data_IF_123483591278
#
_entry.id   IF_123483591278
#
_cell.length_a   1.000
_cell.length_b   1.000
_cell.length_c   1.000
_cell.angle_alpha   90.00
_cell.angle_beta   90.00
_cell.angle_gamma   90.00
#
_symmetry.space_group_name_H-M   'P 1'
#
loop_
_entity.id
_entity.type
_entity.pdbx_description
1 polymer ?
#
# COMPACT_ATOMS: atom_id res chain seq x y z
N UNK A 1 -27.60 32.17 38.26
CA UNK A 1 -26.34 32.55 37.81
C UNK A 1 -26.12 30.93 37.56
N UNK A 2 -26.68 29.51 37.83
CA UNK A 2 -25.89 28.82 37.56
C UNK A 2 -26.18 27.94 36.18
N UNK A 3 -26.71 28.47 35.38
CA UNK A 3 -27.24 27.47 34.04
C UNK A 3 -26.05 28.07 33.13
N UNK A 4 -24.70 29.15 33.02
CA UNK A 4 -24.15 29.27 31.70
C UNK A 4 -23.32 28.07 31.71
N UNK A 5 -23.09 27.39 32.91
CA UNK A 5 -21.45 26.41 33.24
C UNK A 5 -21.86 24.87 32.76
N UNK A 6 -23.24 24.63 32.68
CA UNK A 6 -23.64 23.30 32.24
C UNK A 6 -24.24 23.25 30.09
N UNK A 7 -24.31 24.71 29.90
CA UNK A 7 -24.29 24.85 28.81
C UNK A 7 -23.02 24.97 27.65
N UNK A 8 -21.97 25.43 28.40
CA UNK A 8 -20.51 25.55 28.34
C UNK A 8 -19.99 24.00 27.86
N UNK A 9 -19.82 23.05 28.99
CA UNK A 9 -19.28 22.04 29.13
C UNK A 9 -20.19 21.02 27.76
N UNK A 10 -21.27 21.24 27.48
CA UNK A 10 -21.90 20.13 26.38
C UNK A 10 -21.40 21.01 25.34
N UNK A 11 -21.24 22.02 24.67
CA UNK A 11 -20.32 22.54 23.68
C UNK A 11 -19.01 22.20 23.78
N UNK A 12 -18.62 22.31 24.22
CA UNK A 12 -17.00 21.66 24.65
C UNK A 12 -16.63 20.41 24.21
N UNK A 13 -17.67 19.33 25.07
CA UNK A 13 -17.88 18.18 24.27
C UNK A 13 -18.11 17.53 23.38
N UNK A 14 -19.16 18.38 22.84
CA UNK A 14 -19.71 18.26 21.43
C UNK A 14 -18.46 18.73 20.33
N UNK A 15 -17.93 19.90 20.44
CA UNK A 15 -16.76 20.29 19.76
C UNK A 15 -15.61 19.31 19.70
N UNK A 16 -14.89 18.69 20.61
CA UNK A 16 -14.18 17.82 20.59
C UNK A 16 -14.68 16.58 20.18
N UNK A 17 -15.67 15.82 20.35
CA UNK A 17 -16.21 14.57 19.68
C UNK A 17 -16.41 15.10 18.12
N UNK A 18 -16.81 16.31 17.55
CA UNK A 18 -17.03 15.98 16.27
C UNK A 18 -15.59 16.95 15.71
N UNK A 19 -14.47 17.25 16.44
CA UNK A 19 -13.12 16.79 15.76
C UNK A 19 -12.38 16.07 15.98
N UNK A 20 -12.88 15.00 16.74
CA UNK A 20 -12.07 13.98 16.75
C UNK A 20 -12.99 12.82 15.48
N UNK A 21 -14.11 13.31 15.18
CA UNK A 21 -14.95 11.95 13.95
C UNK A 21 -14.15 12.54 12.96
N UNK A 22 -13.77 14.06 12.69
CA UNK A 22 -13.50 14.69 11.42
C UNK A 22 -12.07 14.42 11.53
N UNK A 23 -11.39 13.95 12.25
CA UNK A 23 -9.90 13.29 12.62
C UNK A 23 -9.60 12.06 12.07
N UNK A 24 -10.52 11.12 12.56
CA UNK A 24 -11.08 9.76 12.39
C UNK A 24 -11.22 9.75 11.03
N UNK A 25 -12.28 10.62 10.32
CA UNK A 25 -12.58 10.43 8.69
C UNK A 25 -11.38 10.47 7.76
N UNK A 26 -10.76 11.71 8.35
CA UNK A 26 -9.32 12.11 7.18
C UNK A 26 -8.39 10.87 7.32
N UNK A 27 -7.99 9.95 8.34
CA UNK A 27 -7.39 8.81 8.73
C UNK A 27 -7.68 8.00 7.77
N UNK A 28 -9.06 7.45 7.47
CA UNK A 28 -9.51 6.74 6.68
C UNK A 28 -9.47 7.07 5.37
N UNK A 29 -9.65 8.39 4.61
CA UNK A 29 -9.41 8.29 3.54
C UNK A 29 -7.84 8.47 2.86
N UNK A 30 -7.01 9.36 3.87
CA UNK A 30 -5.73 8.55 3.47
C UNK A 30 -4.81 7.35 3.35
N UNK A 31 -5.87 6.28 4.37
CA UNK A 31 -5.37 5.14 4.32
C UNK A 31 -5.72 4.44 2.95
N UNK A 32 -7.16 4.95 2.90
CA UNK A 32 -7.70 4.24 1.47
C UNK A 32 -6.49 4.54 0.34
N UNK A 33 -6.72 5.71 0.02
CA UNK A 33 -5.85 6.26 -0.84
C UNK A 33 -4.44 5.33 -0.71
N UNK A 34 -3.79 5.33 -0.04
CA UNK A 34 -2.53 4.71 0.30
C UNK A 34 -2.40 3.01 -0.18
N UNK A 35 -3.29 2.47 0.47
CA UNK A 35 -3.86 0.99 0.25
C UNK A 35 -4.19 0.68 -0.97
N UNK A 36 -4.58 1.67 -1.74
CA UNK A 36 -4.97 1.61 -3.52
C UNK A 36 -3.72 1.81 -4.43
N UNK A 37 -2.53 2.34 -3.68
CA UNK A 37 -1.68 2.72 -4.33
C UNK A 37 -0.30 1.34 -4.15
N UNK A 38 -0.94 0.54 -2.98
CA UNK A 38 -0.49 -0.90 -3.48
C UNK A 38 -1.44 -2.01 -3.95
N UNK A 39 -2.64 -1.28 -4.65
CA UNK A 39 -3.70 -2.05 -5.35
C UNK A 39 -3.31 -1.73 -7.06
N UNK A 40 -2.19 -2.48 -7.70
CA UNK A 40 -2.20 -2.03 -8.98
C UNK A 40 -3.27 -2.96 -9.36
N UNK A 41 -4.16 -2.45 -10.44
CA UNK A 41 -5.17 -2.86 -11.05
C UNK A 41 -4.73 -3.48 -12.27
N UNK A 42 -5.06 -4.70 -13.00
CA UNK A 42 -4.91 -5.69 -13.47
C UNK A 42 -4.06 -4.82 -14.89
N UNK A 43 -4.01 -4.17 -15.21
CA UNK A 43 -3.63 -3.33 -15.97
C UNK A 43 -2.02 -2.53 -15.79
N UNK A 44 -2.01 -2.29 -15.02
CA UNK A 44 -0.94 -1.78 -14.06
C UNK A 44 -0.16 -2.92 -13.95
N UNK A 45 -0.59 -4.03 -13.13
CA UNK A 45 0.50 -5.35 -13.22
C UNK A 45 0.44 -5.71 -14.70
N UNK A 46 0.05 -6.26 -15.12
CA UNK A 46 0.81 -6.17 -16.52
C UNK A 46 1.31 -5.47 -17.54
N UNK A 47 1.27 -4.77 -17.39
CA UNK A 47 2.50 -2.99 -18.04
C UNK A 47 3.94 -3.45 -16.75
N UNK A 48 4.23 -3.60 -15.69
CA UNK A 48 4.77 -4.22 -14.77
C UNK A 48 5.55 -5.18 -15.34
N UNK A 49 4.67 -6.83 -15.50
CA UNK A 49 5.29 -7.65 -15.76
C UNK A 49 6.05 -7.61 -17.63
N UNK A 50 5.76 -7.06 -18.01
CA UNK A 50 6.26 -6.67 -19.33
C UNK A 50 7.60 -6.32 -19.49
N UNK A 51 7.64 -5.27 -18.27
CA UNK A 51 8.69 -4.77 -17.94
C UNK A 51 9.90 -5.72 -17.48
N UNK A 52 9.79 -5.90 -16.62
CA UNK A 52 10.59 -7.07 -15.93
C UNK A 52 10.25 -8.70 -16.67
N UNK A 53 9.31 -8.79 -17.27
CA UNK A 53 9.60 -10.26 -17.66
C UNK A 53 9.36 -9.91 -19.15
N UNK A 54 9.74 -10.28 -20.34
CA UNK A 54 9.49 -10.61 -21.55
C UNK A 54 8.24 -11.83 -22.06
N UNK A 55 7.20 -11.52 -20.74
CA UNK A 55 6.40 -12.28 -20.70
C UNK A 55 4.79 -12.17 -21.84
N UNK A 56 4.40 -12.90 -22.19
CA UNK A 56 3.08 -12.84 -23.33
C UNK A 56 1.94 -12.51 -22.29
N UNK A 57 1.88 -11.39 -21.98
CA UNK A 57 0.48 -11.00 -20.51
C UNK A 57 -0.82 -11.02 -21.32
N UNK A 58 -1.19 -11.24 -22.83
CA UNK A 58 -2.09 -11.42 -23.44
C UNK A 58 -2.97 -11.55 -23.10
N UNK A 59 -2.95 -14.02 -22.91
CA UNK A 59 -3.73 -14.47 -22.62
C UNK A 59 -4.06 -14.84 -20.88
N UNK A 60 -3.56 -14.12 -20.33
CA UNK A 60 -3.13 -14.56 -18.61
C UNK A 60 -5.41 -14.03 -17.91
N UNK A 61 -6.04 -14.35 -17.02
CA UNK A 61 -6.85 -14.36 -16.33
C UNK A 61 -6.35 -12.95 -15.23
N UNK A 62 -7.01 -12.23 -14.93
CA UNK A 62 -6.88 -11.12 -14.02
C UNK A 62 -6.24 -11.90 -12.20
N UNK A 63 -6.74 -13.47 -11.72
CA UNK A 63 -6.54 -13.87 -11.27
C UNK A 63 -5.07 -14.64 -11.33
N UNK A 64 -4.67 -15.27 -12.47
CA UNK A 64 -3.22 -15.12 -13.02
C UNK A 64 -2.56 -14.53 -12.61
N UNK A 65 -2.81 -13.25 -13.59
CA UNK A 65 -1.84 -12.04 -12.97
C UNK A 65 -1.29 -11.48 -11.82
N UNK A 66 -2.66 -11.28 -10.83
CA UNK A 66 -2.20 -11.58 -9.41
C UNK A 66 -1.60 -12.57 -9.27
N UNK A 67 -1.19 -13.63 -9.35
CA UNK A 67 -1.02 -14.98 -8.38
C UNK A 67 0.95 -14.95 -9.58
N UNK A 68 1.21 -14.06 -10.48
CA UNK A 68 2.16 -14.41 -11.20
C UNK A 68 2.89 -12.91 -10.61
N UNK A 69 2.07 -11.91 -10.31
CA UNK A 69 3.19 -10.73 -9.46
C UNK A 69 3.27 -11.04 -8.32
N UNK A 70 2.39 -11.68 -7.49
CA UNK A 70 3.39 -12.17 -6.04
C UNK A 70 4.64 -13.13 -6.40
N UNK A 71 4.27 -14.11 -7.57
CA UNK A 71 5.69 -15.08 -7.30
C UNK A 71 6.81 -13.89 -7.67
N UNK A 72 6.65 -13.08 -8.82
CA UNK A 72 7.62 -12.17 -8.91
C UNK A 72 8.44 -11.64 -8.12
N UNK A 73 8.05 -11.41 -7.18
CA UNK A 73 8.37 -10.55 -5.90
C UNK A 73 9.13 -11.60 -4.62
N UNK A 74 8.44 -13.01 -4.48
CA UNK A 74 9.15 -13.78 -4.03
C UNK A 74 10.33 -14.05 -4.36
N UNK A 75 10.97 -14.01 -4.03
CA UNK A 75 12.82 -13.90 -4.72
C UNK A 75 13.83 -15.25 -3.88
N UNK A 76 13.22 -15.95 -2.78
CA UNK A 76 13.49 -16.90 -2.10
C UNK A 76 12.75 -18.26 -2.37
N UNK A 77 11.62 -17.79 -2.91
CA UNK A 77 10.62 -19.02 -3.39
C UNK A 77 9.60 -19.70 -2.17
N UNK A 78 9.51 -19.10 -0.77
CA UNK A 78 9.04 -19.79 0.34
C UNK A 78 7.33 -19.49 0.34
N UNK A 79 6.89 -19.19 -0.94
CA UNK A 79 5.59 -18.58 -1.21
C UNK A 79 4.85 -17.60 -0.37
N UNK A 80 5.51 -16.74 0.41
CA UNK A 80 5.35 -15.72 0.77
C UNK A 80 6.25 -14.15 0.49
N UNK A 81 5.26 -13.29 1.09
CA UNK A 81 5.82 -12.00 0.97
C UNK A 81 6.58 -11.49 1.92
N UNK A 82 8.49 -11.29 2.18
CA UNK A 82 8.57 -10.33 3.37
C UNK A 82 8.71 -9.13 3.09
N UNK A 83 8.53 -8.75 4.18
CA UNK A 83 9.36 -6.51 4.27
C UNK A 83 10.24 -5.95 3.11
N UNK A 84 10.98 -6.70 3.16
CA UNK A 84 12.01 -6.40 1.79
C UNK A 84 11.74 -6.49 0.55
N UNK A 85 10.69 -8.37 0.38
CA UNK A 85 10.41 -8.33 -0.84
C UNK A 85 9.12 -6.93 -1.37
N UNK A 86 8.44 -7.18 -0.33
CA UNK A 86 7.23 -6.01 -0.46
C UNK A 86 7.95 -4.75 -0.33
N UNK A 87 9.29 -3.87 0.12
CA UNK A 87 10.24 -2.76 -0.31
C UNK A 87 10.44 -2.64 -1.85
N UNK A 88 10.54 -4.08 -1.76
CA UNK A 88 11.59 -4.21 -3.74
C UNK A 88 10.28 -3.72 -4.76
N UNK A 89 9.14 -4.71 -4.01
CA UNK A 89 8.06 -4.03 -5.10
C UNK A 89 7.52 -2.64 -4.89
N UNK A 90 7.08 -2.04 -4.04
CA UNK A 90 6.68 -0.75 -3.99
C UNK A 90 8.24 0.17 -4.76
N UNK A 91 9.81 -0.29 -4.27
CA UNK A 91 10.64 0.84 -4.99
C UNK A 91 10.66 0.66 -6.71
N UNK A 92 9.89 -0.39 -7.14
CA UNK A 92 10.30 -0.72 -8.52
C UNK A 92 9.41 0.18 -9.66
N UNK A 93 7.96 0.97 -8.43
CA UNK A 93 6.96 1.13 -9.10
C UNK A 93 7.46 2.83 -9.62
N UNK A 94 8.83 3.19 -8.48
CA UNK A 94 9.39 4.90 -8.70
C UNK A 94 10.53 4.76 -9.80
N UNK A 95 10.39 3.72 -10.21
CA UNK A 95 12.04 3.49 -11.57
C UNK A 95 10.72 4.12 -12.69
N UNK A 96 11.05 5.64 -12.99
CA UNK A 96 10.04 6.35 -13.70
C UNK A 96 11.66 5.91 -14.73
N UNK A 97 11.45 5.02 -15.95
CA UNK A 97 12.13 4.82 -17.09
C UNK A 97 13.70 5.72 -17.65
N UNK A 98 13.35 7.58 -16.68
CA UNK A 98 13.93 7.99 -16.98
C UNK A 98 15.48 8.55 -15.96
N UNK A 99 15.28 7.25 -15.22
CA UNK A 99 16.49 6.84 -14.58
C UNK A 99 17.50 6.04 -15.46
N UNK A 100 17.40 6.27 -16.64
CA UNK A 100 19.14 5.48 -17.42
C UNK A 100 20.36 6.15 -16.85
N UNK A 101 21.01 5.40 -16.02
CA UNK A 101 22.22 5.91 -15.99
C UNK A 101 22.36 7.16 -17.34
N UNK A 102 22.25 8.39 -16.34
CA UNK A 102 23.45 9.47 -17.24
C UNK A 102 24.23 9.81 -15.95
N UNK A 103 25.26 9.64 -16.43
CA UNK A 103 26.74 10.15 -15.61
C UNK A 103 26.32 11.74 -15.35
N UNK A 104 25.31 12.35 -15.90
CA UNK A 104 25.01 14.04 -16.40
C UNK A 104 24.09 14.28 -15.33
N UNK A 105 22.86 13.01 -15.62
CA UNK A 105 21.89 13.43 -14.96
C UNK A 105 22.00 14.08 -13.27
N UNK A 106 20.59 14.59 -12.82
CA UNK A 106 20.60 15.00 -11.23
C UNK A 106 20.63 14.24 -10.63
N UNK A 107 21.30 14.29 -10.01
CA UNK A 107 21.67 13.37 -8.50
C UNK A 107 20.56 12.55 -7.99
N UNK A 108 20.38 11.30 -8.12
CA UNK A 108 19.10 10.37 -7.50
C UNK A 108 18.37 10.95 -6.56
N UNK A 109 17.13 11.45 -6.60
CA UNK A 109 16.55 11.94 -5.47
C UNK A 109 16.33 11.14 -4.88
N UNK A 110 16.68 11.37 -3.20
CA UNK A 110 16.94 10.60 -2.14
C UNK A 110 15.42 10.04 -1.87
N UNK A 111 15.32 8.45 -2.27
CA UNK A 111 13.93 7.90 -2.08
C UNK A 111 14.05 7.62 -0.47
N UNK A 112 12.62 8.26 0.14
CA UNK A 112 12.44 8.15 1.43
C UNK A 112 11.79 7.32 1.84
N UNK A 113 12.70 6.57 2.55
CA UNK A 113 12.88 4.73 2.61
C UNK A 113 11.63 4.59 3.83
N UNK A 114 11.45 5.91 4.62
CA UNK A 114 10.52 5.83 5.65
C UNK A 114 9.37 5.70 5.44
N UNK A 115 8.38 6.07 3.97
CA UNK A 115 7.30 6.18 3.63
C UNK A 115 7.31 4.98 3.28
N UNK A 116 7.93 4.36 2.93
CA UNK A 116 7.81 3.16 2.16
C UNK A 116 7.16 1.87 3.56
N UNK A 117 8.46 1.99 4.43
CA UNK A 117 8.27 1.22 5.86
C UNK A 117 7.18 1.23 6.89
N UNK A 118 6.47 2.66 6.46
CA UNK A 118 5.46 2.73 7.07
C UNK A 118 3.74 2.30 6.44
N UNK A 119 4.22 2.38 5.15
CA UNK A 119 3.13 1.20 3.98
C UNK A 119 3.21 -0.08 4.30
N UNK A 120 4.68 -0.74 4.51
CA UNK A 120 4.99 -2.51 4.95
C UNK A 120 4.41 -2.40 6.26
N UNK A 121 4.42 -1.76 7.22
CA UNK A 121 4.15 -2.10 8.25
C UNK A 121 2.58 -1.63 8.91
N UNK A 122 1.80 -1.18 7.53
CA UNK A 122 0.43 -0.78 7.60
C UNK A 122 0.10 -2.27 7.09
N UNK A 123 0.46 -2.61 6.31
CA UNK A 123 0.25 -4.09 4.91
C UNK A 123 0.00 -5.05 6.31
N UNK A 124 1.36 -5.27 6.85
CA UNK A 124 1.76 -6.65 8.21
C UNK A 124 0.61 -6.59 9.03
N UNK A 125 0.39 -5.24 9.63
CA UNK A 125 -0.47 -5.37 10.71
C UNK A 125 -2.17 -5.42 10.35
N UNK A 126 -2.48 -5.24 9.08
CA UNK A 126 -3.73 -5.38 8.65
C UNK A 126 -4.09 -6.93 8.34
N UNK A 127 -2.78 -7.35 7.48
CA UNK A 127 -3.17 -8.56 6.28
C UNK A 127 -2.15 -9.85 7.12
N UNK A 128 -1.21 -9.51 8.06
CA UNK A 128 -0.37 -10.54 8.70
C UNK A 128 -1.42 -11.41 9.95
N UNK A 129 -2.30 -12.19 9.25
CA UNK A 129 -3.32 -12.81 10.01
C UNK A 129 -2.55 -13.88 11.72
N UNK A 130 -1.45 -14.40 11.12
CA UNK A 130 -0.63 -15.57 11.70
C UNK A 130 0.11 -14.77 12.66
N UNK A 131 0.84 -13.55 12.32
CA UNK A 131 1.71 -12.74 12.76
C UNK A 131 3.17 -13.31 12.83
N UNK A 132 3.25 -14.00 11.40
CA UNK A 132 4.41 -14.65 11.42
C UNK A 132 5.52 -13.52 10.88
N UNK A 133 5.41 -12.36 10.64
CA UNK A 133 6.27 -11.30 9.58
C UNK A 133 5.98 -11.70 8.17
N UNK A 134 5.68 -12.34 7.49
CA UNK A 134 5.43 -12.80 5.96
C UNK A 134 3.77 -12.65 5.62
N UNK A 135 3.34 -11.98 4.25
CA UNK A 135 2.01 -12.05 3.92
C UNK A 135 1.92 -13.45 2.61
N UNK A 136 1.48 -14.41 3.36
CA UNK A 136 0.76 -15.78 2.30
C UNK A 136 0.23 -15.35 1.54
N UNK A 137 0.59 -16.17 -0.02
CA UNK A 137 -0.99 -15.84 -0.97
C UNK A 137 -2.02 -15.84 -0.45
N UNK A 138 -2.70 -16.47 0.75
CA UNK A 138 -4.14 -16.39 0.96
C UNK A 138 -4.29 -15.16 1.92
N UNK A 139 -3.51 -14.77 2.59
CA UNK A 139 -3.83 -13.71 3.33
C UNK A 139 -3.39 -12.52 1.92
N UNK A 140 -2.89 -12.10 1.26
CA UNK A 140 -2.64 -11.16 -0.06
C UNK A 140 -4.08 -11.12 -0.62
N UNK A 141 -4.70 -12.37 -1.51
CA UNK A 141 -5.69 -12.26 -1.62
C UNK A 141 -7.26 -12.21 -1.06
N UNK A 142 -6.92 -12.14 0.53
CA UNK A 142 -8.27 -11.57 1.68
C UNK A 142 -8.03 -10.62 2.22
N UNK A 143 -6.50 -9.39 1.17
CA UNK A 143 -7.08 -7.79 0.79
C UNK A 143 -8.57 -7.25 0.60
N UNK A 144 -9.33 -6.65 1.49
CA UNK A 144 -10.78 -6.23 0.88
C UNK A 144 -10.11 -5.40 -0.39
N UNK A 145 -10.95 -6.05 -1.02
CA UNK A 145 -10.99 -5.38 -2.61
C UNK A 145 -11.95 -4.16 -2.85
N UNK A 146 -11.28 -2.96 -2.94
CA UNK A 146 -12.08 -1.81 -2.63
C UNK A 146 -13.66 -2.20 -3.70
N UNK A 147 -14.93 -2.19 -3.32
CA UNK A 147 -15.86 -2.65 -3.92
C UNK A 147 -15.86 -1.61 -5.44
N UNK A 148 -16.51 -1.91 -6.40
CA UNK A 148 -16.20 -1.26 -7.78
C UNK A 148 -17.31 -0.21 -7.73
#
# INVERSE_FOLDING_TARGET
>A
MFHIGRTALILIVFFACTVDVIRGQQRIDVRQAKIDSLHEDASHIKEHLKDIADFDTSELSPSELDFHYFKLHDFDNNNKLDGLEMLQALMHNVHTPEVQHNPNGPPAVPVDITAYTNIIDEVLKDDDLDNDGYLSYEEYQNRVKPAP
#
